data_IF_149884164384
#
_entry.id   IF_149884164384
#
_cell.length_a   1.000
_cell.length_b   1.000
_cell.length_c   1.000
_cell.angle_alpha   90.00
_cell.angle_beta   90.00
_cell.angle_gamma   90.00
#
_symmetry.space_group_name_H-M   'P 1'
#
loop_
_entity.id
_entity.type
_entity.pdbx_description
1 polymer ?
#
# COMPACT_ATOMS: atom_id res chain seq x y z
N UNK A 1 -8.72 -5.41 -51.13
CA UNK A 1 -8.84 -6.08 -50.07
C UNK A 1 -9.30 -5.77 -49.01
N UNK A 2 -10.69 -5.77 -48.08
CA UNK A 2 -11.17 -4.92 -47.35
C UNK A 2 -10.66 -4.85 -46.06
N UNK A 3 -9.57 -3.64 -45.46
CA UNK A 3 -9.56 -3.90 -44.25
C UNK A 3 -11.28 -3.21 -43.53
N UNK A 4 -12.13 -4.29 -43.56
CA UNK A 4 -13.35 -4.11 -42.18
C UNK A 4 -12.52 -4.25 -40.69
N UNK A 5 -12.39 -2.41 -40.22
CA UNK A 5 -12.40 -2.23 -38.80
C UNK A 5 -12.83 -3.08 -37.97
N UNK A 6 -12.57 -4.19 -37.36
CA UNK A 6 -13.17 -5.68 -37.03
C UNK A 6 -13.48 -5.29 -34.87
N UNK A 7 -13.47 -3.55 -34.76
CA UNK A 7 -13.46 -2.95 -33.28
C UNK A 7 -14.73 -2.11 -33.61
N UNK A 8 -15.63 -2.83 -32.77
CA UNK A 8 -16.45 -2.00 -32.22
C UNK A 8 -16.33 -1.13 -30.64
N UNK A 9 -15.87 -0.35 -30.64
CA UNK A 9 -15.20 0.51 -29.25
C UNK A 9 -16.67 0.95 -28.95
N UNK A 10 -17.21 0.01 -28.03
CA UNK A 10 -18.42 0.51 -27.29
C UNK A 10 -18.24 1.88 -26.46
N UNK A 11 -19.43 2.41 -26.32
CA UNK A 11 -19.46 3.94 -25.60
C UNK A 11 -18.49 4.75 -24.61
N UNK A 12 -17.46 5.09 -25.86
CA UNK A 12 -16.30 6.23 -25.43
C UNK A 12 -15.48 6.31 -26.49
N UNK A 13 -16.25 7.07 -27.74
CA UNK A 13 -15.14 7.45 -28.53
C UNK A 13 -15.44 9.51 -28.51
N UNK A 14 -14.51 10.24 -29.17
CA UNK A 14 -14.93 11.84 -29.06
C UNK A 14 -16.07 11.69 -29.78
N UNK A 15 -16.53 11.35 -30.85
CA UNK A 15 -17.78 11.46 -31.45
C UNK A 15 -19.12 10.75 -30.38
N UNK A 16 -19.87 11.37 -30.51
CA UNK A 16 -21.30 10.83 -29.35
C UNK A 16 -21.96 9.37 -30.12
N UNK A 17 -22.54 8.88 -29.25
CA UNK A 17 -22.79 7.18 -29.61
C UNK A 17 -23.27 7.30 -31.36
N UNK A 18 -23.24 6.68 -31.76
CA UNK A 18 -23.29 6.27 -33.31
C UNK A 18 -24.59 5.63 -33.38
N UNK A 19 -25.44 6.17 -33.07
CA UNK A 19 -27.15 5.33 -33.15
C UNK A 19 -27.62 5.03 -34.19
N UNK A 20 -27.09 5.50 -35.13
CA UNK A 20 -27.39 5.20 -36.82
C UNK A 20 -27.00 4.16 -37.36
N UNK A 21 -25.52 3.65 -37.22
CA UNK A 21 -24.81 2.99 -37.85
C UNK A 21 -23.98 3.41 -39.29
N UNK A 22 -23.73 4.84 -39.26
CA UNK A 22 -23.47 5.39 -40.23
C UNK A 22 -22.32 6.24 -40.00
N UNK A 23 -21.61 6.35 -38.96
CA UNK A 23 -20.60 6.98 -38.08
C UNK A 23 -19.07 5.95 -38.19
N UNK A 24 -18.66 6.04 -39.02
CA UNK A 24 -17.24 4.40 -39.14
C UNK A 24 -16.28 5.92 -38.22
N UNK A 25 -15.69 5.54 -37.11
CA UNK A 25 -14.77 6.58 -36.10
C UNK A 25 -13.63 6.97 -37.22
N UNK A 26 -13.54 6.25 -38.71
CA UNK A 26 -12.33 6.42 -39.96
C UNK A 26 -12.94 7.52 -40.89
N UNK A 27 -14.43 7.31 -40.50
CA UNK A 27 -14.79 8.06 -42.19
C UNK A 27 -14.42 9.35 -42.77
N UNK A 28 -14.47 10.09 -41.66
CA UNK A 28 -13.56 11.74 -42.17
C UNK A 28 -12.42 12.01 -41.46
N UNK A 29 -11.51 11.01 -41.80
CA UNK A 29 -10.28 10.80 -41.64
C UNK A 29 -9.20 11.55 -43.25
N UNK A 30 -10.21 11.51 -43.87
CA UNK A 30 -9.37 11.92 -45.51
C UNK A 30 -9.15 13.34 -45.64
N UNK A 31 -9.15 14.25 -44.74
CA UNK A 31 -8.98 15.49 -44.81
C UNK A 31 -8.44 16.64 -42.84
N UNK A 32 -7.26 15.52 -42.86
CA UNK A 32 -6.68 15.68 -41.48
C UNK A 32 -5.09 16.15 -42.10
N UNK A 33 -4.88 17.25 -41.45
CA UNK A 33 -3.10 17.83 -42.04
C UNK A 33 -2.21 16.77 -41.46
N UNK A 34 -0.68 16.73 -42.26
CA UNK A 34 -0.01 15.90 -42.02
C UNK A 34 0.33 15.84 -40.29
N UNK A 35 0.68 17.19 -40.25
CA UNK A 35 0.46 17.12 -38.53
C UNK A 35 -0.40 16.58 -37.47
N UNK A 36 -1.80 17.00 -37.92
CA UNK A 36 -2.82 16.68 -37.32
C UNK A 36 -2.66 15.06 -37.11
N UNK A 37 -2.54 14.40 -38.07
CA UNK A 37 -2.52 12.63 -38.47
C UNK A 37 -1.24 12.05 -37.54
N UNK A 38 -0.17 12.94 -37.18
CA UNK A 38 0.95 12.51 -36.81
C UNK A 38 0.64 12.58 -35.15
N UNK A 39 -0.27 13.67 -34.70
CA UNK A 39 -0.53 14.01 -32.78
C UNK A 39 -1.42 13.26 -33.17
N UNK A 40 -2.64 12.92 -33.61
CA UNK A 40 -3.59 11.73 -33.67
C UNK A 40 -3.09 10.06 -33.31
N UNK A 41 -2.35 9.68 -34.46
CA UNK A 41 -1.27 8.77 -34.71
C UNK A 41 -0.35 8.04 -32.86
N UNK A 42 0.04 9.81 -32.29
CA UNK A 42 0.97 9.44 -31.48
C UNK A 42 -0.13 8.80 -30.47
N UNK A 43 -1.60 9.65 -30.17
CA UNK A 43 -2.25 9.79 -29.27
C UNK A 43 -3.15 8.12 -29.38
N UNK A 44 -3.20 7.58 -30.36
CA UNK A 44 -4.03 6.37 -30.65
C UNK A 44 -3.01 5.19 -30.91
N UNK A 45 -2.30 5.30 -30.87
CA UNK A 45 -1.16 4.48 -31.71
C UNK A 45 0.25 4.76 -30.61
N UNK A 46 -0.10 4.39 -29.09
CA UNK A 46 1.56 5.50 -28.83
C UNK A 46 2.53 4.31 -28.93
N UNK A 47 3.98 4.90 -28.92
CA UNK A 47 5.27 3.91 -29.73
C UNK A 47 6.00 2.73 -27.96
N UNK A 48 4.66 3.50 -27.16
CA UNK A 48 5.21 2.22 -26.09
C UNK A 48 4.83 0.87 -26.32
N UNK A 49 3.19 1.24 -27.06
CA UNK A 49 2.57 -0.12 -26.53
C UNK A 49 2.63 -0.45 -28.40
N UNK A 50 2.46 0.15 -29.69
CA UNK A 50 2.28 -0.01 -30.98
C UNK A 50 3.79 -0.46 -31.65
N UNK A 51 3.78 -0.89 -32.15
CA UNK A 51 5.37 -0.49 -33.14
C UNK A 51 5.12 0.54 -34.80
N UNK A 52 5.89 0.47 -35.24
CA UNK A 52 5.57 1.55 -36.71
C UNK A 52 4.67 1.02 -37.44
N UNK A 53 4.40 -0.22 -37.38
CA UNK A 53 3.20 -0.91 -38.55
C UNK A 53 1.99 -0.96 -37.71
N UNK A 54 1.95 -0.25 -35.89
CA UNK A 54 0.71 0.07 -35.89
C UNK A 54 -0.06 -1.28 -35.20
N UNK A 55 1.24 -2.69 -34.78
CA UNK A 55 0.64 -3.81 -34.30
C UNK A 55 0.53 -3.28 -32.83
N UNK A 56 -0.17 -4.21 -32.14
CA UNK A 56 -0.32 -3.70 -30.88
C UNK A 56 1.19 -4.72 -30.43
N UNK A 57 1.27 -5.02 -29.54
CA UNK A 57 2.73 -5.38 -28.65
C UNK A 57 2.04 -6.95 -27.99
N UNK A 58 1.04 -7.25 -27.86
CA UNK A 58 0.11 -8.08 -27.25
C UNK A 58 0.22 -9.59 -28.45
N UNK A 59 -0.12 -8.92 -29.57
CA UNK A 59 -0.76 -9.63 -30.71
C UNK A 59 1.03 -9.85 -31.82
N UNK A 60 1.87 -9.31 -30.75
CA UNK A 60 3.16 -10.18 -31.42
C UNK A 60 4.04 -11.34 -31.28
N UNK A 61 4.18 -12.02 -32.30
CA UNK A 61 4.71 -13.46 -31.73
C UNK A 61 5.99 -12.99 -30.43
N UNK A 62 5.81 -14.36 -30.01
CA UNK A 62 6.94 -14.01 -28.86
C UNK A 62 8.02 -13.43 -28.62
N UNK A 63 8.68 -14.15 -29.85
CA UNK A 63 10.14 -13.68 -30.01
C UNK A 63 10.16 -11.83 -30.65
N UNK A 64 9.67 -11.78 -31.54
CA UNK A 64 8.96 -10.16 -31.57
C UNK A 64 8.81 -9.48 -30.48
N UNK A 65 7.65 -10.02 -29.58
CA UNK A 65 7.38 -9.05 -28.66
C UNK A 65 8.52 -8.65 -27.41
N UNK A 66 9.33 -10.24 -27.28
CA UNK A 66 10.12 -9.79 -26.41
C UNK A 66 10.98 -8.47 -26.35
N UNK A 67 11.74 -8.89 -27.67
CA UNK A 67 12.23 -7.22 -28.80
C UNK A 67 12.42 -6.55 -28.48
N UNK A 68 10.74 -6.18 -28.30
CA UNK A 68 9.96 -4.68 -28.65
C UNK A 68 9.91 -4.19 -27.20
N UNK A 69 9.27 -5.26 -26.10
CA UNK A 69 9.71 -4.80 -24.38
C UNK A 69 11.19 -4.58 -24.00
N UNK A 70 11.61 -5.51 -24.33
CA UNK A 70 13.41 -4.87 -23.90
C UNK A 70 13.48 -3.87 -24.38
N UNK A 71 13.88 -3.69 -25.68
CA UNK A 71 13.92 -2.56 -27.03
C UNK A 71 13.14 -0.97 -25.46
N UNK A 72 12.05 -0.97 -25.26
CA UNK A 72 11.34 -0.31 -24.45
C UNK A 72 11.70 0.35 -22.96
N UNK A 73 11.66 -0.89 -22.57
CA UNK A 73 12.13 -1.16 -21.22
C UNK A 73 13.83 -0.44 -21.46
N UNK A 74 14.77 -1.02 -21.83
CA UNK A 74 16.51 -0.56 -21.70
C UNK A 74 16.22 0.67 -22.12
N UNK A 75 15.21 1.35 -22.85
CA UNK A 75 15.63 2.85 -23.67
C UNK A 75 14.85 3.77 -22.66
N UNK A 76 13.70 3.05 -21.08
CA UNK A 76 13.17 3.94 -20.61
C UNK A 76 14.15 3.86 -19.21
N UNK A 77 14.57 2.81 -19.04
CA UNK A 77 15.92 2.74 -18.13
C UNK A 77 16.85 3.83 -18.39
N UNK A 78 17.60 3.15 -19.81
CA UNK A 78 18.39 4.66 -19.60
C UNK A 78 18.50 5.88 -19.58
N UNK A 79 16.69 6.54 -19.83
CA UNK A 79 16.57 7.60 -19.59
C UNK A 79 16.66 7.80 -18.33
N UNK A 80 15.66 7.38 -17.52
CA UNK A 80 16.07 7.44 -16.11
C UNK A 80 17.42 7.37 -15.37
N UNK A 81 18.30 6.51 -15.34
CA UNK A 81 19.56 6.53 -15.23
C UNK A 81 20.11 8.04 -16.01
N UNK A 82 20.21 8.06 -16.96
CA UNK A 82 20.31 9.91 -16.93
C UNK A 82 19.80 10.96 -16.43
N UNK A 83 18.74 10.77 -16.37
CA UNK A 83 18.09 11.72 -15.38
C UNK A 83 18.36 11.70 -14.03
N UNK A 84 18.86 10.45 -13.28
CA UNK A 84 19.51 10.02 -12.14
C UNK A 84 20.98 10.52 -11.73
N UNK A 85 21.59 10.73 -13.01
CA UNK A 85 22.68 11.08 -13.16
C UNK A 85 22.86 12.25 -13.46
N UNK A 86 22.03 13.32 -13.78
CA UNK A 86 21.96 14.76 -14.36
C UNK A 86 21.89 15.10 -12.78
N UNK A 87 20.83 14.64 -12.03
CA UNK A 87 20.19 14.80 -10.98
C UNK A 87 21.52 14.86 -9.66
N UNK A 88 22.12 13.72 -9.69
CA UNK A 88 23.36 13.68 -8.89
C UNK A 88 24.65 14.67 -9.49
N UNK A 89 24.78 14.76 -10.34
CA UNK A 89 25.88 15.92 -11.05
C UNK A 89 25.26 17.16 -10.66
N UNK A 90 23.68 17.65 -10.33
CA UNK A 90 23.08 19.04 -10.00
C UNK A 90 23.94 18.77 -8.28
N UNK A 91 22.90 17.85 -7.64
CA UNK A 91 22.95 17.77 -6.29
C UNK A 91 23.38 16.41 -6.03
N UNK A 92 24.22 15.67 -5.24
CA UNK A 92 24.42 14.56 -4.89
C UNK A 92 23.56 14.09 -3.63
N UNK A 93 22.57 15.07 -3.15
CA UNK A 93 21.40 14.30 -2.60
C UNK A 93 20.00 14.62 -3.08
N UNK A 94 20.01 15.31 -4.53
CA UNK A 94 19.07 15.53 -4.99
C UNK A 94 18.21 14.19 -5.48
N UNK A 95 18.90 12.76 -5.58
CA UNK A 95 17.75 11.46 -5.60
C UNK A 95 17.29 10.86 -4.48
N UNK A 96 18.18 11.16 -3.77
CA UNK A 96 17.54 10.63 -2.29
C UNK A 96 16.21 11.36 -1.87
N UNK A 97 16.42 13.54 -2.15
CA UNK A 97 15.21 13.91 -1.87
C UNK A 97 14.12 13.97 -3.11
N UNK A 98 14.39 12.99 -4.01
CA UNK A 98 13.80 12.57 -4.89
C UNK A 98 12.63 11.29 -4.66
N UNK A 99 13.67 10.52 -3.78
CA UNK A 99 12.32 8.81 -3.61
C UNK A 99 11.87 9.85 -2.63
N UNK A 100 12.44 10.18 -1.06
CA UNK A 100 12.06 10.56 -0.17
C UNK A 100 10.47 12.09 -0.46
N UNK A 101 10.43 12.43 -1.70
CA UNK A 101 9.44 13.71 -2.09
C UNK A 101 8.27 12.15 -2.62
N UNK A 102 8.67 11.72 -3.70
CA UNK A 102 7.84 10.90 -4.52
C UNK A 102 7.44 9.70 -3.67
N UNK A 103 8.17 8.78 -3.11
CA UNK A 103 7.46 7.35 -2.70
C UNK A 103 7.87 7.45 -1.19
N UNK A 104 8.87 8.01 -0.07
CA UNK A 104 7.87 8.10 0.97
C UNK A 104 7.13 8.84 1.66
N UNK A 105 7.18 9.78 1.19
CA UNK A 105 6.09 11.05 1.68
C UNK A 105 4.34 10.74 1.54
N UNK A 106 4.07 9.87 -0.15
CA UNK A 106 3.13 9.24 -0.40
C UNK A 106 2.52 8.20 0.59
N UNK A 107 3.64 7.33 0.63
CA UNK A 107 3.20 6.26 1.44
C UNK A 107 3.65 6.39 3.15
N UNK A 108 4.43 7.77 3.50
CA UNK A 108 3.87 7.69 5.11
C UNK A 108 3.11 7.22 6.02
N UNK A 109 1.90 7.41 5.48
CA UNK A 109 0.77 6.27 6.19
C UNK A 109 0.86 4.98 6.34
N UNK A 110 1.34 4.52 5.19
CA UNK A 110 1.34 3.13 5.18
C UNK A 110 2.90 2.42 6.27
N UNK A 111 3.70 3.60 5.96
CA UNK A 111 4.87 3.66 6.87
C UNK A 111 4.81 3.47 8.46
N UNK A 112 4.14 4.07 9.32
CA UNK A 112 3.94 4.22 10.30
C UNK A 112 2.52 3.23 11.08
N UNK A 113 1.68 3.20 9.92
CA UNK A 113 0.99 1.88 10.44
C UNK A 113 1.71 0.58 10.45
N UNK A 114 2.51 0.10 9.27
CA UNK A 114 3.06 -1.09 8.90
C UNK A 114 3.92 -1.36 10.85
N UNK A 115 4.85 0.03 10.75
CA UNK A 115 5.30 0.51 11.74
C UNK A 115 4.56 -0.34 13.56
N UNK A 116 3.13 0.13 13.41
CA UNK A 116 2.54 -0.18 14.54
C UNK A 116 1.82 -1.94 14.45
N UNK A 117 1.49 -2.09 13.55
CA UNK A 117 0.57 -3.44 13.33
C UNK A 117 1.83 -4.65 13.63
N UNK A 118 2.94 -4.36 13.01
CA UNK A 118 3.91 -5.35 13.05
C UNK A 118 4.78 -5.19 14.53
N UNK A 119 4.51 -4.47 15.25
CA UNK A 119 5.04 -4.08 16.33
C UNK A 119 3.97 -4.84 17.12
N UNK A 120 2.95 -5.29 17.62
CA UNK A 120 2.26 -5.58 18.20
C UNK A 120 2.32 -7.60 18.05
N UNK A 121 2.89 -7.80 17.57
CA UNK A 121 3.57 -9.28 16.89
C UNK A 121 4.61 -9.40 17.45
N UNK A 122 5.55 -8.40 17.36
CA UNK A 122 6.72 -8.26 18.17
C UNK A 122 7.10 -8.33 19.60
N UNK A 123 5.89 -7.23 20.41
CA UNK A 123 5.90 -6.95 21.36
C UNK A 123 5.34 -8.23 22.13
N UNK A 124 4.07 -9.35 21.89
CA UNK A 124 3.73 -10.25 22.48
C UNK A 124 4.71 -10.97 23.09
N UNK A 125 5.70 -11.87 22.30
CA UNK A 125 6.80 -12.76 23.01
C UNK A 125 7.62 -11.87 24.31
N UNK A 126 7.83 -10.57 23.78
CA UNK A 126 8.05 -9.76 25.10
C UNK A 126 7.28 -9.41 26.80
N UNK A 127 5.96 -9.29 26.27
CA UNK A 127 5.10 -9.47 27.14
C UNK A 127 5.05 -10.89 27.88
N UNK A 128 4.91 -11.88 26.94
CA UNK A 128 4.66 -13.67 27.53
C UNK A 128 5.97 -13.30 28.15
N UNK A 129 7.43 -13.11 27.97
CA UNK A 129 8.41 -13.40 28.77
C UNK A 129 8.43 -12.92 30.23
N UNK A 130 8.25 -11.21 30.03
CA UNK A 130 7.88 -10.59 31.75
C UNK A 130 6.95 -10.61 32.22
N UNK A 131 5.55 -11.15 31.46
CA UNK A 131 4.48 -11.52 32.40
C UNK A 131 3.76 -12.46 31.88
N UNK A 132 4.32 -13.68 32.56
CA UNK A 132 3.85 -15.00 32.13
C UNK A 132 2.71 -15.54 32.45
N UNK A 133 2.56 -14.94 33.97
CA UNK A 133 1.17 -14.71 35.09
C UNK A 133 -0.16 -14.70 33.99
N UNK A 134 0.01 -13.41 33.25
CA UNK A 134 -1.06 -13.34 32.16
C UNK A 134 -1.20 -13.73 30.98
N UNK A 135 0.20 -13.59 30.25
CA UNK A 135 -0.13 -14.39 29.44
C UNK A 135 0.69 -15.87 28.93
N UNK A 136 1.09 -16.42 29.65
CA UNK A 136 1.15 -17.59 29.83
C UNK A 136 0.16 -19.12 30.46
N UNK A 137 0.18 -18.54 32.04
CA UNK A 137 -0.84 -19.42 32.99
C UNK A 137 -2.01 -18.80 33.01
N UNK A 138 -2.25 -17.13 32.54
CA UNK A 138 -3.68 -17.21 32.41
C UNK A 138 -3.97 -16.88 33.95
N UNK A 139 -3.61 -16.66 34.70
CA UNK A 139 -3.96 -16.91 36.41
C UNK A 139 -4.57 -15.29 36.74
N UNK A 140 -3.89 -14.44 36.35
CA UNK A 140 -3.93 -13.02 36.90
C UNK A 140 -5.01 -12.08 35.44
N UNK A 141 -4.91 -12.83 34.59
CA UNK A 141 -5.46 -12.01 33.51
C UNK A 141 -6.56 -13.21 32.65
N UNK A 142 -7.66 -12.69 31.97
CA UNK A 142 -8.39 -13.65 31.24
C UNK A 142 -7.75 -13.95 29.64
N UNK A 143 -7.45 -15.22 29.30
CA UNK A 143 -7.48 -15.64 28.35
C UNK A 143 -7.87 -14.61 26.70
N UNK A 144 -9.08 -14.39 26.99
CA UNK A 144 -9.88 -14.34 26.32
C UNK A 144 -9.54 -12.65 26.14
N UNK A 145 -9.72 -11.94 26.99
CA UNK A 145 -8.49 -10.09 26.48
C UNK A 145 -7.47 -10.23 25.96
N UNK A 146 -6.73 -11.60 26.56
CA UNK A 146 -5.34 -11.64 25.81
C UNK A 146 -5.12 -12.30 24.66
N UNK A 147 -6.11 -13.13 23.94
CA UNK A 147 -6.19 -13.27 23.00
C UNK A 147 -6.80 -11.98 21.93
N UNK A 148 -8.02 -11.44 22.56
CA UNK A 148 -8.73 -10.06 21.99
C UNK A 148 -7.78 -9.06 21.24
N UNK A 149 -6.48 -9.09 21.73
CA UNK A 149 -5.18 -8.14 21.19
C UNK A 149 -5.43 -8.16 19.76
N UNK A 150 -5.27 -9.30 19.01
CA UNK A 150 -4.78 -9.46 17.55
C UNK A 150 -6.75 -9.59 17.05
N UNK A 151 -7.51 -9.99 17.44
CA UNK A 151 -8.91 -9.92 16.78
C UNK A 151 -9.70 -8.83 16.92
N UNK A 152 -9.25 -7.60 17.79
CA UNK A 152 -10.16 -6.44 17.79
C UNK A 152 -9.39 -5.61 17.35
N UNK A 153 -7.81 -5.99 17.20
CA UNK A 153 -7.23 -4.60 15.78
C UNK A 153 -8.06 -4.91 14.54
N UNK A 154 -8.02 -6.42 13.85
CA UNK A 154 -8.49 -6.52 12.79
C UNK A 154 -10.06 -6.27 12.84
N UNK A 155 -10.56 -5.93 13.43
CA UNK A 155 -12.15 -5.76 13.62
C UNK A 155 -12.46 -4.69 13.46
N UNK A 156 -11.33 -3.42 14.17
CA UNK A 156 -10.93 -2.38 13.81
C UNK A 156 -10.65 -2.05 12.33
N UNK A 157 -9.51 -2.52 12.29
CA UNK A 157 -9.60 -2.25 10.61
C UNK A 157 -10.53 -2.65 9.46
N UNK A 158 -11.50 -3.25 10.19
CA UNK A 158 -12.74 -3.43 9.11
C UNK A 158 -13.77 -2.23 8.94
N UNK A 159 -13.70 -1.82 10.44
CA UNK A 159 -15.06 -0.91 10.74
C UNK A 159 -14.65 0.52 10.12
N UNK A 160 -12.91 0.58 10.41
CA UNK A 160 -12.64 1.79 9.61
C UNK A 160 -12.51 1.98 8.25
N UNK A 161 -12.22 0.75 7.24
CA UNK A 161 -11.98 0.16 5.97
C UNK A 161 -13.78 0.77 5.47
N UNK A 162 -14.71 0.49 6.68
CA UNK A 162 -16.22 0.80 5.85
C UNK A 162 -16.27 1.98 6.57
N UNK A 163 -16.39 3.16 7.51
CA UNK A 163 -16.45 4.11 7.63
C UNK A 163 -15.71 4.99 6.57
N UNK A 164 -14.17 4.85 6.52
CA UNK A 164 -13.63 5.83 5.51
C UNK A 164 -13.96 5.73 3.54
N UNK A 165 -14.39 4.56 3.64
CA UNK A 165 -15.08 4.23 2.17
C UNK A 165 -15.78 5.21 2.34
N UNK A 166 -17.17 5.08 3.51
CA UNK A 166 -18.30 5.97 3.40
C UNK A 166 -17.94 7.37 2.88
N UNK A 167 -17.03 8.22 4.34
CA UNK A 167 -16.77 9.29 4.59
C UNK A 167 -15.95 10.02 2.84
N UNK A 168 -15.29 8.94 2.87
CA UNK A 168 -13.75 9.69 1.83
C UNK A 168 -15.18 10.01 0.76
N UNK A 169 -15.78 8.96 0.26
CA UNK A 169 -16.81 8.95 -0.80
C UNK A 169 -17.88 10.29 -0.85
N UNK A 170 -18.29 10.17 0.55
CA UNK A 170 -19.35 11.60 0.75
C UNK A 170 -18.54 13.17 0.41
N UNK A 171 -17.54 13.15 1.58
CA UNK A 171 -17.13 14.48 2.24
C UNK A 171 -15.88 14.50 1.21
N UNK A 172 -15.23 13.33 0.94
CA UNK A 172 -13.71 13.88 -0.44
C UNK A 172 -12.46 13.59 0.28
N UNK A 173 -11.91 13.10 -0.50
CA UNK A 173 -10.48 12.26 -0.24
C UNK A 173 -10.05 12.99 0.84
N UNK A 174 -9.56 13.96 0.45
CA UNK A 174 -8.60 14.64 1.81
C UNK A 174 -9.51 14.38 3.12
N UNK A 175 -10.70 14.70 3.46
CA UNK A 175 -11.49 14.44 4.91
C UNK A 175 -11.11 13.01 5.15
N UNK A 176 -11.19 12.01 4.30
CA UNK A 176 -11.21 10.74 4.88
C UNK A 176 -9.68 10.69 5.26
N UNK A 177 -8.80 11.02 4.58
CA UNK A 177 -7.22 11.09 4.67
C UNK A 177 -6.29 11.85 5.93
N UNK A 178 -8.13 12.62 6.47
CA UNK A 178 -6.79 13.71 8.21
C UNK A 178 -7.87 12.84 8.68
N UNK A 179 -8.98 12.34 9.20
CA UNK A 179 -10.06 11.50 10.03
C UNK A 179 -9.03 10.19 10.14
N UNK A 180 -8.64 9.80 9.30
CA UNK A 180 -7.57 8.19 9.68
C UNK A 180 -6.76 8.73 10.25
N UNK A 181 -5.42 9.34 10.16
CA UNK A 181 -4.29 10.47 10.66
C UNK A 181 -4.89 10.58 12.10
N UNK A 182 -6.06 11.30 11.99
CA UNK A 182 -6.69 11.87 13.32
C UNK A 182 -7.32 10.56 14.39
N UNK A 183 -7.72 9.75 14.01
CA UNK A 183 -8.19 8.42 15.24
C UNK A 183 -6.96 7.77 14.60
N UNK A 184 -5.91 7.04 14.13
CA UNK A 184 -4.51 6.37 14.16
C UNK A 184 -3.59 7.32 15.39
N UNK A 185 -3.96 9.04 15.64
CA UNK A 185 -2.76 9.76 16.41
C UNK A 185 -3.36 9.18 17.55
N UNK A 186 -5.17 9.16 17.89
CA UNK A 186 -6.17 9.26 19.22
C UNK A 186 -5.43 7.68 19.43
N UNK A 187 -5.58 6.78 18.45
CA UNK A 187 -5.27 5.71 19.28
C UNK A 187 -3.77 5.23 19.47
N UNK A 188 -2.78 6.51 18.71
CA UNK A 188 -1.26 5.72 19.55
C UNK A 188 -1.04 6.58 20.67
N UNK A 189 -1.52 7.59 20.84
CA UNK A 189 -1.95 8.16 22.18
C UNK A 189 -2.49 7.18 23.65
N UNK A 190 -3.77 6.87 22.83
CA UNK A 190 -4.59 5.96 24.01
C UNK A 190 -3.35 4.81 24.40
N UNK A 191 -1.98 4.45 23.29
CA UNK A 191 -1.59 2.75 23.33
C UNK A 191 -0.23 3.20 24.48
N UNK A 192 0.14 4.45 24.40
CA UNK A 192 1.19 5.13 24.90
C UNK A 192 1.29 5.29 26.42
N UNK A 193 -0.36 5.69 26.54
CA UNK A 193 -0.56 6.13 27.68
C UNK A 193 -1.94 4.91 28.46
N UNK A 194 -1.75 3.76 28.14
CA UNK A 194 -3.02 2.60 28.18
C UNK A 194 -1.94 2.21 30.65
N UNK A 195 -3.07 2.66 31.05
CA UNK A 195 -2.95 2.07 32.34
C UNK A 195 -4.02 1.46 33.00
N UNK A 196 -3.86 0.71 33.71
CA UNK A 196 -5.17 -0.42 34.27
C UNK A 196 -4.37 -0.26 35.54
N UNK A 197 -5.39 -0.22 36.81
CA UNK A 197 -5.33 -0.10 37.90
C UNK A 197 -5.31 -1.83 38.50
N UNK A 198 -5.69 -2.71 37.63
CA UNK A 198 -4.88 -4.54 38.02
C UNK A 198 -4.30 -4.66 36.16
N UNK A 199 -3.95 -5.68 36.61
CA UNK A 199 -3.70 -6.01 35.36
C UNK A 199 -4.45 -6.05 34.47
N UNK A 200 -5.53 -6.70 34.70
CA UNK A 200 -6.26 -7.01 33.63
C UNK A 200 -7.14 -5.89 32.77
N UNK A 201 -7.12 -5.30 33.77
CA UNK A 201 -7.48 -3.81 33.49
C UNK A 201 -6.78 -2.97 32.62
N UNK A 202 -5.40 -3.45 32.72
CA UNK A 202 -4.84 -3.02 31.67
C UNK A 202 -4.68 -3.36 30.15
N UNK A 203 -4.72 -4.78 30.19
CA UNK A 203 -5.13 -5.55 28.96
C UNK A 203 -6.27 -4.87 28.23
N UNK A 204 -7.14 -4.80 28.70
CA UNK A 204 -8.62 -4.31 28.83
C UNK A 204 -8.23 -2.86 27.70
N UNK A 205 -7.98 -2.15 28.47
CA UNK A 205 -7.14 -1.07 28.01
C UNK A 205 -6.23 -0.50 27.29
N UNK A 206 -5.56 -1.83 26.90
CA UNK A 206 -4.81 -1.94 26.04
C UNK A 206 -5.21 -2.15 24.32
N UNK A 207 -6.04 -3.60 24.63
CA UNK A 207 -7.34 -3.80 23.41
C UNK A 207 -8.08 -3.12 22.70
N UNK A 208 -8.67 -1.90 23.83
CA UNK A 208 -9.39 -0.66 23.28
C UNK A 208 -9.18 0.36 22.19
N UNK A 209 -7.74 0.27 23.05
CA UNK A 209 -6.20 1.55 22.58
C UNK A 209 -6.46 1.08 20.99
N UNK A 210 -6.04 -0.80 20.83
CA UNK A 210 -6.07 -1.02 19.25
C UNK A 210 -7.25 -1.08 18.44
N UNK A 211 -7.99 -1.66 19.16
CA UNK A 211 -9.61 -1.36 18.45
C UNK A 211 -9.31 0.20 17.73
N UNK A 212 -9.17 1.15 19.01
CA UNK A 212 -9.20 2.97 18.33
C UNK A 212 -8.25 2.70 17.41
N UNK A 213 -6.99 2.41 17.27
CA UNK A 213 -6.10 2.72 16.16
C UNK A 213 -6.61 1.94 15.00
N UNK A 214 -6.76 0.50 15.08
CA UNK A 214 -7.48 0.02 14.10
C UNK A 214 -8.06 0.81 12.72
N UNK A 215 -9.47 1.67 13.45
CA UNK A 215 -10.26 2.34 12.66
C UNK A 215 -9.84 3.55 11.52
N UNK A 216 -8.43 3.54 12.59
CA UNK A 216 -7.36 4.88 11.72
C UNK A 216 -7.04 3.83 10.18
N UNK A 217 -6.44 2.83 10.74
CA UNK A 217 -5.54 1.66 9.60
C UNK A 217 -5.99 1.30 8.96
N UNK A 218 -7.22 0.96 8.79
CA UNK A 218 -8.28 0.76 7.89
C UNK A 218 -8.70 1.74 6.78
N UNK A 219 -8.62 2.75 7.11
CA UNK A 219 -9.03 4.04 6.31
C UNK A 219 -7.61 4.40 5.52
N UNK A 220 -6.51 3.83 6.05
CA UNK A 220 -5.11 4.49 5.00
C UNK A 220 -5.18 3.56 3.60
N UNK A 221 -5.60 2.03 3.66
CA UNK A 221 -4.80 1.76 2.48
C UNK A 221 -6.10 2.21 1.57
N UNK A 222 -7.65 1.86 1.41
CA UNK A 222 -8.62 2.27 0.77
C UNK A 222 -8.22 3.74 0.13
N UNK A 223 -7.68 4.73 1.13
CA UNK A 223 -7.78 5.92 0.77
C UNK A 223 -6.34 6.18 -0.20
N UNK A 224 -5.17 6.00 0.45
CA UNK A 224 -3.56 5.76 -0.04
C UNK A 224 -3.43 5.24 -1.68
N UNK A 225 -4.16 3.66 -2.12
CA UNK A 225 -4.46 3.38 -3.27
C UNK A 225 -5.16 3.98 -4.12
N UNK A 226 -6.36 4.57 -3.60
CA UNK A 226 -7.09 5.61 -4.09
C UNK A 226 -6.83 6.30 -4.81
N UNK A 227 -6.19 7.53 -4.36
CA UNK A 227 -5.56 8.76 -4.12
C UNK A 227 -4.16 8.83 -4.91
N UNK A 228 -3.21 7.68 -4.92
CA UNK A 228 -2.99 7.60 -5.55
C UNK A 228 -2.98 7.22 -7.60
N UNK A 229 -4.54 6.19 -7.72
CA UNK A 229 -4.84 5.95 -8.33
C UNK A 229 -5.13 7.22 -9.62
N UNK A 230 -5.84 8.25 -8.63
CA UNK A 230 -6.91 9.39 -9.00
C UNK A 230 -5.45 10.50 -9.53
N UNK A 231 -4.54 10.62 -8.73
CA UNK A 231 -3.24 11.42 -8.88
C UNK A 231 -2.87 11.34 -10.35
N UNK A 232 -2.56 10.36 -10.19
CA UNK A 232 -2.02 10.06 -11.92
C UNK A 232 -2.58 10.06 -13.17
N UNK A 233 -4.42 10.44 -12.84
CA UNK A 233 -4.85 10.24 -14.05
C UNK A 233 -5.38 11.69 -14.06
N UNK A 234 -4.48 12.77 -14.32
CA UNK A 234 -3.59 14.22 -14.02
C UNK A 234 -4.66 14.56 -15.41
N UNK A 235 -5.89 15.30 -15.02
CA UNK A 235 -6.79 16.21 -14.91
C UNK A 235 -7.21 16.15 -17.10
N UNK A 236 -7.99 15.26 -17.89
CA UNK A 236 -8.59 14.96 -18.71
C UNK A 236 -7.94 14.93 -19.93
N UNK A 237 -6.04 14.85 -19.31
CA UNK A 237 -4.79 14.79 -20.47
C UNK A 237 -5.10 13.22 -20.85
N UNK A 238 -5.04 12.58 -22.25
CA UNK A 238 -4.73 11.88 -22.32
C UNK A 238 -3.54 10.79 -21.24
N UNK A 239 -3.54 9.48 -21.08
CA UNK A 239 -2.87 9.27 -20.27
C UNK A 239 -1.18 9.27 -20.96
N UNK A 240 -0.58 10.06 -20.07
CA UNK A 240 0.21 10.01 -20.25
C UNK A 240 2.05 9.33 -20.33
N UNK A 241 3.08 8.54 -21.40
CA UNK A 241 3.59 7.53 -21.47
C UNK A 241 4.38 7.48 -20.06
N UNK A 242 4.54 8.30 -19.13
CA UNK A 242 4.93 8.00 -17.23
C UNK A 242 4.15 7.22 -16.79
N UNK A 243 2.72 7.88 -16.93
CA UNK A 243 1.77 7.08 -15.86
C UNK A 243 0.99 6.17 -16.63
N UNK A 244 1.60 6.00 -17.96
CA UNK A 244 1.04 4.28 -18.17
C UNK A 244 2.12 3.40 -18.29
N UNK A 245 3.47 3.42 -17.83
CA UNK A 245 5.06 2.59 -17.74
C UNK A 245 4.95 2.74 -15.92
N UNK A 246 4.34 3.70 -15.38
CA UNK A 246 4.95 3.62 -13.83
C UNK A 246 3.83 4.01 -12.81
N UNK A 247 2.56 3.36 -13.42
CA UNK A 247 1.59 3.81 -12.31
C UNK A 247 1.78 2.18 -11.78
N UNK A 248 2.08 0.59 -11.77
CA UNK A 248 2.09 0.04 -11.32
C UNK A 248 3.16 0.18 -10.01
N UNK A 249 4.13 0.73 -10.28
CA UNK A 249 5.36 1.50 -9.18
C UNK A 249 5.09 2.14 -8.30
N UNK A 250 4.58 3.47 -8.61
CA UNK A 250 3.92 4.22 -7.86
C UNK A 250 3.07 3.78 -7.04
N UNK A 251 2.06 2.81 -7.08
CA UNK A 251 1.23 2.09 -6.05
C UNK A 251 2.08 1.27 -5.26
N UNK A 252 3.19 0.63 -5.65
CA UNK A 252 4.17 -0.19 -5.13
C UNK A 252 4.64 0.16 -4.02
N UNK A 253 5.32 1.56 -4.60
CA UNK A 253 6.30 2.24 -3.86
C UNK A 253 5.52 2.29 -2.83
N UNK A 254 4.70 3.07 -2.61
CA UNK A 254 3.82 3.34 -1.48
C UNK A 254 3.62 2.46 -0.32
N UNK A 255 3.38 1.41 -0.93
CA UNK A 255 3.45 -0.53 -0.23
C UNK A 255 4.36 -0.71 -0.15
N UNK A 256 6.06 -0.70 -0.10
CA UNK A 256 7.14 -0.84 -0.08
C UNK A 256 7.25 0.26 1.60
N UNK A 257 6.65 1.24 1.90
CA UNK A 257 7.21 1.95 2.80
C UNK A 257 6.18 1.35 3.89
N UNK A 258 5.34 -0.05 4.05
CA UNK A 258 5.19 -0.45 4.71
C UNK A 258 6.12 -1.56 5.23
N UNK A 259 7.02 -2.12 4.66
CA UNK A 259 7.90 -2.78 4.52
C UNK A 259 9.39 -2.06 5.48
N UNK A 260 9.84 -0.95 4.99
CA UNK A 260 10.71 -0.19 5.91
C UNK A 260 9.60 0.02 7.01
N UNK A 261 8.13 0.04 7.51
CA UNK A 261 7.92 0.04 8.97
C UNK A 261 7.92 -1.09 9.52
N UNK A 262 8.34 -1.70 9.60
CA UNK A 262 8.13 -3.36 9.94
C UNK A 262 10.02 -3.48 10.41
N UNK A 263 10.83 -2.86 9.28
CA UNK A 263 12.07 -2.83 9.23
C UNK A 263 12.70 -1.75 10.78
N UNK A 264 11.93 -0.57 10.90
CA UNK A 264 11.99 0.23 11.36
C UNK A 264 11.61 -0.24 12.84
N UNK A 265 10.95 -0.86 13.17
CA UNK A 265 9.80 -1.50 14.44
C UNK A 265 11.23 -2.49 15.10
N UNK A 266 11.36 -3.20 13.94
CA UNK A 266 12.34 -4.11 14.94
C UNK A 266 13.66 -3.80 15.11
N UNK A 267 14.07 -3.00 14.72
CA UNK A 267 15.41 -2.20 14.91
C UNK A 267 14.96 -1.07 16.27
N UNK A 268 14.43 -0.67 16.12
CA UNK A 268 13.50 0.37 17.65
C UNK A 268 13.34 -0.09 18.39
N UNK A 269 12.82 -1.77 18.57
CA UNK A 269 12.59 -2.42 19.57
C UNK A 269 13.69 -3.02 20.14
N UNK A 270 14.72 -3.47 19.53
CA UNK A 270 16.04 -3.95 19.77
C UNK A 270 16.58 -3.28 20.13
N UNK A 271 16.95 -1.61 20.03
CA UNK A 271 17.62 -0.72 20.44
C UNK A 271 17.09 -0.14 21.83
N UNK A 272 15.24 -0.08 21.99
CA UNK A 272 14.90 0.11 23.14
C UNK A 272 15.08 -0.52 24.56
N UNK A 273 15.21 -2.07 24.00
CA UNK A 273 15.61 -2.55 24.82
C UNK A 273 17.07 -3.19 25.54
N UNK A 274 17.90 -2.58 24.24
CA UNK A 274 19.45 -2.65 25.69
C UNK A 274 19.83 -1.82 26.20
N UNK A 275 18.69 -0.29 25.72
CA UNK A 275 18.49 0.66 26.70
C UNK A 275 18.23 0.30 27.66
N UNK A 276 17.35 -0.05 28.36
CA UNK A 276 16.67 -0.08 29.36
C UNK A 276 16.62 -1.37 29.96
N UNK A 277 17.51 -2.60 29.32
CA UNK A 277 18.00 -3.71 29.98
C UNK A 277 19.57 -3.66 30.27
N UNK A 278 19.99 -2.33 30.78
CA UNK A 278 21.33 -2.19 31.04
C UNK A 278 22.30 -3.30 29.77
N UNK A 279 22.37 -2.99 28.76
CA UNK A 279 23.17 -3.44 27.49
C UNK A 279 23.19 -5.03 27.79
N UNK A 280 22.65 -5.67 28.39
CA UNK A 280 22.28 -7.34 28.33
C UNK A 280 20.61 -7.30 27.29
N UNK A 281 21.19 -8.30 26.81
CA UNK A 281 19.64 -8.81 25.94
C UNK A 281 19.29 -10.18 26.56
N UNK A 282 19.70 -10.76 27.54
CA UNK A 282 19.12 -12.47 27.90
C UNK A 282 17.70 -11.92 29.06
N UNK A 283 17.42 -12.91 29.53
CA UNK A 283 16.37 -12.78 30.57
C UNK A 283 17.24 -13.11 31.31
N UNK A 284 16.86 -12.77 32.84
CA UNK A 284 15.12 -12.18 33.14
C UNK A 284 15.20 -10.63 32.78
N UNK A 285 13.75 -10.44 31.92
CA UNK A 285 13.85 -8.98 31.84
C UNK A 285 12.91 -8.19 32.92
N UNK A 286 13.24 -7.47 33.05
CA UNK A 286 12.07 -6.39 34.17
C UNK A 286 10.99 -5.67 33.75
N UNK A 287 9.74 -6.06 34.56
CA UNK A 287 8.86 -5.68 34.69
C UNK A 287 8.66 -3.65 33.89
N UNK A 288 9.68 -3.29 34.65
CA UNK A 288 9.55 -2.09 34.47
C UNK A 288 9.92 -1.27 33.11
N UNK A 289 11.19 -2.14 32.40
CA UNK A 289 12.22 -1.94 31.08
C UNK A 289 11.23 -2.40 30.30
N UNK A 290 10.43 -3.53 30.60
CA UNK A 290 9.50 -3.98 29.43
C UNK A 290 8.23 -2.82 28.69
N UNK A 291 7.51 -1.78 30.18
CA UNK A 291 6.90 -1.00 30.29
C UNK A 291 7.08 -0.01 29.74
N UNK A 292 8.35 0.46 30.09
CA UNK A 292 8.94 1.59 29.37
C UNK A 292 9.39 1.58 27.76
N UNK A 293 10.02 0.14 27.14
CA UNK A 293 10.13 -0.41 26.07
C UNK A 293 8.76 -0.28 25.01
N UNK A 294 7.81 -0.94 25.30
CA UNK A 294 6.41 -0.67 24.14
C UNK A 294 5.99 0.40 24.51
N UNK A 295 5.83 1.45 25.46
CA UNK A 295 5.29 2.98 25.72
C UNK A 295 6.32 3.55 24.60
N UNK A 296 7.35 3.62 24.95
CA UNK A 296 8.10 4.26 23.76
C UNK A 296 8.33 3.86 22.74
N UNK A 297 7.96 2.91 22.57
CA UNK A 297 8.27 1.96 20.64
C UNK A 297 6.69 2.58 20.30
N UNK A 298 5.83 2.79 21.18
CA UNK A 298 4.31 3.17 20.46
C UNK A 298 4.21 5.38 20.33
N UNK A 299 5.14 5.57 21.46
CA UNK A 299 5.68 7.38 21.33
C UNK A 299 5.92 7.61 20.03
N UNK A 300 7.10 7.15 19.29
CA UNK A 300 7.97 7.40 18.69
C UNK A 300 6.93 7.19 17.32
N UNK A 301 5.80 6.70 16.44
CA UNK A 301 5.62 6.58 15.53
C UNK A 301 4.22 7.68 15.69
N UNK A 302 3.75 8.17 17.12
CA UNK A 302 2.42 8.92 17.14
C UNK A 302 3.37 10.23 17.38
N UNK A 303 4.32 10.71 17.33
CA UNK A 303 5.11 12.00 16.57
C UNK A 303 5.12 12.06 15.11
N UNK A 304 5.43 10.65 14.75
CA UNK A 304 5.19 10.66 12.99
C UNK A 304 4.07 10.48 12.36
N UNK A 305 2.93 9.88 13.13
CA UNK A 305 1.47 10.32 12.85
C UNK A 305 1.08 11.82 13.29
N UNK A 306 1.18 12.16 14.37
CA UNK A 306 0.63 13.93 14.75
C UNK A 306 1.44 14.75 13.25
N UNK A 307 3.00 14.79 12.62
CA UNK A 307 3.20 14.93 11.93
C UNK A 307 2.23 14.61 10.45
N UNK A 308 2.04 13.47 10.44
CA UNK A 308 1.21 13.64 9.03
C UNK A 308 -0.18 14.15 9.31
N UNK A 309 -0.78 14.40 10.54
CA UNK A 309 -2.08 15.05 10.66
C UNK A 309 -1.87 16.43 10.18
N UNK A 310 -0.66 17.19 10.88
CA UNK A 310 -0.13 18.73 10.44
C UNK A 310 -0.25 18.34 8.72
N UNK A 311 0.42 17.46 7.94
CA UNK A 311 0.64 17.48 6.81
C UNK A 311 -0.46 17.03 5.44
N UNK A 312 -1.57 16.26 5.88
CA UNK A 312 -2.53 16.27 5.17
C UNK A 312 -3.37 16.91 5.61
N UNK A 313 -3.42 17.93 6.95
CA UNK A 313 -4.28 18.99 6.87
C UNK A 313 -3.77 20.77 6.51
N UNK A 314 -2.36 20.82 5.88
CA UNK A 314 -1.78 21.92 6.01
C UNK A 314 -1.78 21.55 4.48
N UNK A 315 -0.67 20.75 4.00
CA UNK A 315 -0.41 21.07 2.38
C UNK A 315 -0.80 20.23 1.62
N UNK A 316 -1.71 18.90 2.16
CA UNK A 316 -2.41 18.01 0.83
C UNK A 316 -4.30 19.04 0.75
N UNK A 317 -4.25 20.07 0.27
CA UNK A 317 -5.40 21.21 -0.33
C UNK A 317 -5.87 20.19 -1.47
N UNK A 318 -4.81 19.82 -2.61
CA UNK A 318 -5.54 19.47 -3.91
C UNK A 318 -6.28 18.03 -3.76
N UNK A 319 -6.24 16.61 -3.03
CA UNK A 319 -6.38 15.77 -3.21
C UNK A 319 -7.79 15.40 -3.34
N UNK A 320 -8.71 16.06 -3.02
CA UNK A 320 -10.29 16.12 -3.38
C UNK A 320 -10.63 16.63 -5.11
N UNK A 321 -9.65 17.17 -5.31
CA UNK A 321 -9.77 18.75 -6.60
C UNK A 321 -10.33 17.94 -7.78
N UNK A 322 -9.62 16.24 -8.10
CA UNK A 322 -10.66 15.41 -8.62
C UNK A 322 -11.52 14.65 -8.87
N UNK A 323 -11.71 14.18 -7.88
CA UNK A 323 -12.51 13.99 -7.46
C UNK A 323 -14.06 14.90 -7.37
N UNK A 324 -14.44 16.03 -6.86
CA UNK A 324 -14.82 17.01 -6.77
C UNK A 324 -15.41 17.22 -8.62
N UNK A 325 -14.64 17.30 -9.35
CA UNK A 325 -14.33 17.67 -10.83
C UNK A 325 -15.23 16.70 -11.57
N UNK A 326 -14.80 15.24 -11.27
CA UNK A 326 -15.55 13.98 -11.69
C UNK A 326 -17.31 13.83 -11.28
N UNK A 327 -17.38 14.44 -9.74
CA UNK A 327 -18.61 14.33 -9.05
C UNK A 327 -19.75 15.77 -9.67
N UNK A 328 -18.77 16.92 -10.21
CA UNK A 328 -19.42 18.30 -11.26
C UNK A 328 -19.81 17.25 -12.76
N UNK A 329 -18.67 17.01 -13.33
CA UNK A 329 -18.94 16.37 -14.29
C UNK A 329 -20.08 15.38 -14.85
N UNK A 330 -20.20 14.84 -13.87
CA UNK A 330 -21.37 13.64 -13.61
C UNK A 330 -22.54 14.04 -13.25
N UNK A 331 -22.75 15.17 -12.68
CA UNK A 331 -23.44 15.66 -11.57
C UNK A 331 -24.16 14.27 -10.20
N UNK A 332 -23.41 14.16 -9.73
CA UNK A 332 -23.14 13.04 -8.92
C UNK A 332 -22.86 13.82 -7.24
N UNK A 333 -23.85 13.92 -6.73
CA UNK A 333 -23.64 14.73 -5.55
C UNK A 333 -23.39 13.76 -4.43
N UNK A 334 -23.61 12.70 -4.01
CA UNK A 334 -23.07 11.74 -2.97
C UNK A 334 -22.63 10.15 -3.54
N UNK A 335 -22.87 9.59 -2.27
CA UNK A 335 -22.45 7.91 -2.33
C UNK A 335 -23.37 7.74 -3.61
N UNK A 336 -22.47 7.01 -5.14
CA UNK A 336 -23.60 6.25 -5.95
C UNK A 336 -23.61 5.02 -5.63
N UNK A 337 -24.81 4.53 -5.08
CA UNK A 337 -25.29 3.28 -5.10
C UNK A 337 -25.94 2.93 -5.93
N UNK A 338 -26.16 3.58 -7.35
CA UNK A 338 -26.42 2.97 -8.63
C UNK A 338 -25.24 2.47 -9.41
N UNK A 339 -23.79 3.44 -9.28
CA UNK A 339 -22.52 2.65 -9.45
C UNK A 339 -21.87 1.41 -9.19
N UNK A 340 -21.59 1.64 -7.53
CA UNK A 340 -21.66 0.33 -6.61
C UNK A 340 -22.67 -0.53 -7.80
N UNK A 341 -23.88 -0.74 -7.68
CA UNK A 341 -24.75 -1.95 -8.10
C UNK A 341 -23.89 -2.16 -9.41
N UNK A 342 -23.69 -0.91 -10.15
CA UNK A 342 -23.32 -1.38 -11.78
C UNK A 342 -21.69 -2.44 -11.50
N UNK A 343 -21.02 -1.62 -10.56
CA UNK A 343 -20.00 -2.66 -10.53
C UNK A 343 -20.12 -3.56 -10.08
N UNK A 344 -20.91 -4.16 -9.20
CA UNK A 344 -21.17 -5.66 -8.87
C UNK A 344 -21.92 -6.31 -9.66
N UNK A 345 -22.88 -6.05 -10.32
CA UNK A 345 -23.79 -6.51 -11.95
C UNK A 345 -22.65 -6.91 -12.88
N UNK A 346 -22.09 -5.63 -13.25
CA UNK A 346 -20.96 -6.17 -14.30
C UNK A 346 -19.65 -6.69 -14.12
N UNK A 347 -19.06 -6.25 -12.75
CA UNK A 347 -18.04 -6.30 -12.21
C UNK A 347 -17.29 -7.36 -11.10
N UNK A 348 -19.01 -7.45 -11.05
CA UNK A 348 -18.73 -9.05 -10.04
C UNK A 348 -17.64 -10.17 -9.95
N UNK A 349 -17.72 -10.95 -10.81
CA UNK A 349 -17.25 -12.21 -10.76
C UNK A 349 -15.21 -11.38 -10.66
N UNK A 350 -15.11 -10.51 -11.24
CA UNK A 350 -13.71 -10.01 -10.64
C UNK A 350 -13.44 -9.09 -9.39
N UNK A 351 -14.73 -8.90 -8.54
CA UNK A 351 -14.76 -8.52 -7.48
C UNK A 351 -14.43 -9.66 -6.94
N UNK A 352 -14.91 -10.92 -6.19
CA UNK A 352 -15.06 -12.19 -6.26
C UNK A 352 -13.56 -13.18 -6.35
N UNK A 353 -13.02 -12.69 -8.10
CA UNK A 353 -11.81 -13.26 -7.77
C UNK A 353 -10.54 -12.40 -7.25
N UNK A 354 -10.43 -10.99 -7.13
CA UNK A 354 -9.82 -10.36 -6.41
C UNK A 354 -9.77 -10.47 -5.33
N UNK A 355 -10.95 -10.66 -4.47
CA UNK A 355 -11.27 -10.48 -3.24
C UNK A 355 -10.95 -12.11 -2.48
N UNK A 356 -11.23 -13.00 -2.97
CA UNK A 356 -10.54 -14.03 -2.84
C UNK A 356 -9.10 -14.49 -2.91
N UNK A 357 -8.35 -14.15 -3.92
CA UNK A 357 -7.04 -14.02 -4.31
C UNK A 357 -6.18 -13.05 -2.85
N UNK A 358 -7.12 -12.17 -2.24
CA UNK A 358 -6.40 -11.07 -1.41
C UNK A 358 -6.36 -11.88 -0.04
N UNK A 359 -7.81 -12.51 0.38
CA UNK A 359 -7.83 -13.19 1.04
C UNK A 359 -6.68 -14.54 1.34
N UNK A 360 -6.75 -15.33 0.63
CA UNK A 360 -5.96 -16.33 0.63
C UNK A 360 -4.52 -15.60 0.62
N UNK A 361 -4.00 -14.54 0.09
CA UNK A 361 -2.73 -13.83 0.52
C UNK A 361 -2.79 -13.39 1.82
N UNK A 362 -3.47 -13.20 2.33
CA UNK A 362 -3.32 -12.47 4.13
C UNK A 362 -3.58 -13.93 4.59
N UNK A 363 -4.11 -14.62 4.95
CA UNK A 363 -4.38 -16.24 5.06
C UNK A 363 -2.66 -16.40 5.61
N UNK A 364 -1.95 -16.52 4.29
CA UNK A 364 -0.47 -16.95 4.37
C UNK A 364 0.36 -15.99 4.83
N UNK A 365 0.29 -14.48 4.80
CA UNK A 365 1.17 -13.73 5.16
C UNK A 365 1.37 -13.35 6.65
N UNK A 366 -0.13 -13.53 7.05
CA UNK A 366 -0.47 -13.57 8.29
C UNK A 366 -0.21 -14.36 9.26
N UNK A 367 0.16 -15.46 8.63
CA UNK A 367 -0.21 -17.12 8.89
C UNK A 367 1.24 -16.98 8.99
N UNK A 368 2.09 -16.71 8.48
CA UNK A 368 3.67 -17.32 8.44
C UNK A 368 4.37 -16.40 9.45
N UNK A 369 3.68 -14.87 9.70
CA UNK A 369 4.38 -13.77 11.03
C UNK A 369 3.32 -14.59 11.91
N UNK A 370 2.10 -14.84 12.39
CA UNK A 370 1.95 -15.85 13.45
C UNK A 370 2.58 -16.58 14.01
N UNK A 371 3.29 -17.82 13.42
CA UNK A 371 4.00 -19.21 13.10
C UNK A 371 5.26 -18.81 13.26
N UNK A 372 5.82 -17.22 12.93
CA UNK A 372 7.45 -17.02 12.97
C UNK A 372 8.42 -17.57 14.43
N UNK A 373 7.51 -16.99 15.32
CA UNK A 373 8.26 -16.83 16.61
C UNK A 373 8.19 -19.03 16.92
N UNK A 374 7.12 -19.64 16.46
CA UNK A 374 7.15 -20.95 16.77
C UNK A 374 8.45 -21.93 16.02
N UNK A 375 8.49 -21.20 14.24
CA UNK A 375 9.55 -21.68 13.95
C UNK A 375 11.06 -21.39 14.28
N UNK A 376 11.26 -19.62 14.96
CA UNK A 376 12.67 -19.49 14.96
C UNK A 376 12.83 -20.70 16.28
N UNK A 377 11.67 -21.02 17.40
CA UNK A 377 11.90 -21.67 18.76
C UNK A 377 12.54 -23.30 17.87
N UNK A 378 11.78 -23.43 16.75
CA UNK A 378 12.30 -24.92 16.34
C UNK A 378 13.69 -24.66 15.63
N UNK A 379 13.60 -23.72 15.17
CA UNK A 379 15.87 -23.56 14.58
C UNK A 379 16.37 -23.37 15.61
N UNK A 380 16.33 -22.92 17.18
CA UNK A 380 17.08 -22.05 17.94
C UNK A 380 16.54 -23.61 19.43
N UNK A 381 16.46 -24.83 19.65
CA UNK A 381 16.00 -25.53 20.49
C UNK A 381 17.29 -24.88 21.81
N UNK A 382 16.63 -24.47 22.87
CA UNK A 382 16.99 -24.26 23.77
C UNK A 382 17.34 -22.37 24.45
N UNK A 383 17.04 -21.70 23.42
CA UNK A 383 17.32 -20.34 23.33
C UNK A 383 16.30 -19.63 23.83
N UNK A 384 16.13 -19.12 25.06
CA UNK A 384 14.99 -18.26 25.49
C UNK A 384 14.98 -16.77 25.86
N UNK A 385 16.01 -16.36 24.81
CA UNK A 385 16.63 -14.83 24.66
C UNK A 385 15.50 -14.51 23.43
N UNK A 386 14.36 -13.53 23.81
CA UNK A 386 13.38 -12.67 22.71
C UNK A 386 14.63 -12.05 21.70
N UNK A 387 15.86 -11.23 22.24
CA UNK A 387 16.88 -10.88 21.44
C UNK A 387 17.14 -11.43 20.01
N UNK A 388 17.27 -13.11 20.34
CA UNK A 388 17.65 -13.55 19.23
C UNK A 388 16.73 -13.93 18.61
N UNK A 389 15.15 -14.40 18.62
CA UNK A 389 14.27 -14.03 17.85
C UNK A 389 14.05 -12.88 17.34
N UNK A 390 14.01 -12.07 17.85
CA UNK A 390 14.00 -10.51 17.41
C UNK A 390 15.33 -10.00 16.27
N UNK A 391 16.24 -10.55 15.85
CA UNK A 391 17.19 -10.65 15.36
C UNK A 391 17.24 -11.46 14.27
N UNK A 392 16.58 -12.57 14.03
CA UNK A 392 16.32 -13.62 13.32
C UNK A 392 15.30 -12.96 12.43
N UNK A 393 14.36 -11.83 13.03
CA UNK A 393 13.18 -11.47 12.54
C UNK A 393 13.95 -10.17 11.90
N UNK A 394 14.65 -9.47 12.32
CA UNK A 394 15.36 -8.83 11.28
C UNK A 394 15.99 -9.01 10.04
N UNK A 395 16.53 -10.77 10.07
CA UNK A 395 17.27 -10.64 9.16
C UNK A 395 15.88 -10.91 7.97
N UNK A 396 15.04 -11.84 8.31
CA UNK A 396 13.74 -12.10 7.57
C UNK A 396 13.16 -10.95 7.01
N UNK A 397 12.92 -9.58 7.34
CA UNK A 397 12.40 -8.73 7.06
C UNK A 397 13.21 -7.44 6.15
N UNK A 398 15.03 -7.89 6.49
CA UNK A 398 15.90 -7.86 5.45
C UNK A 398 15.68 -8.19 4.11
N UNK A 399 15.57 -9.57 4.06
CA UNK A 399 15.19 -10.26 3.02
C UNK A 399 13.87 -9.97 2.47
N UNK A 400 12.77 -9.92 3.00
CA UNK A 400 11.45 -9.14 2.45
C UNK A 400 11.57 -7.77 1.95
N UNK A 401 12.14 -6.99 1.91
CA UNK A 401 12.81 -5.80 1.69
C UNK A 401 13.27 -5.94 0.04
N UNK A 402 14.23 -6.71 0.11
CA UNK A 402 14.76 -6.63 -1.45
C UNK A 402 13.49 -7.57 -1.80
N UNK A 403 12.66 -8.47 -1.99
CA UNK A 403 11.56 -9.00 -2.59
C UNK A 403 10.34 -7.86 -2.56
N UNK A 404 10.01 -6.91 -1.94
CA UNK A 404 9.40 -5.41 -2.26
C UNK A 404 10.22 -4.80 -3.19
N UNK A 405 11.28 -4.49 -3.32
CA UNK A 405 11.85 -3.62 -4.65
C UNK A 405 11.73 -4.16 -5.86
N UNK A 406 12.59 -5.36 -5.70
CA UNK A 406 12.09 -6.10 -7.25
C UNK A 406 10.76 -6.35 -8.15
N UNK A 407 9.88 -6.58 -6.34
CA UNK A 407 8.26 -6.57 -7.40
C UNK A 407 8.19 -4.91 -7.97
N UNK A 408 8.45 -4.00 -7.14
CA UNK A 408 8.47 -2.56 -7.67
C UNK A 408 8.91 -2.39 -9.25
N UNK A 409 10.19 -2.67 -9.38
CA UNK A 409 11.11 -2.66 -10.12
C UNK A 409 10.42 -3.61 -11.88
N UNK A 410 10.09 -4.66 -10.77
CA UNK A 410 9.28 -5.58 -12.32
C UNK A 410 7.69 -5.53 -12.39
N UNK A 411 7.01 -5.08 -11.89
CA UNK A 411 5.62 -4.83 -11.75
C UNK A 411 5.24 -4.01 -13.14
N UNK A 412 5.69 -3.03 -13.60
CA UNK A 412 5.62 -2.37 -14.84
C UNK A 412 6.38 -3.51 -16.27
N UNK A 413 7.22 -3.86 -15.94
CA UNK A 413 7.68 -4.64 -17.19
C UNK A 413 6.60 -5.66 -17.65
N UNK A 414 6.40 -5.11 -19.06
CA UNK A 414 5.25 -5.96 -20.04
C UNK A 414 5.66 -7.43 -20.25
N UNK A 415 6.69 -8.14 -19.76
CA UNK A 415 7.14 -9.11 -19.95
C UNK A 415 6.64 -9.90 -18.77
N UNK A 416 6.79 -9.68 -17.75
CA UNK A 416 6.73 -10.25 -16.52
C UNK A 416 5.04 -9.48 -15.56
N UNK A 417 4.78 -8.52 -15.83
CA UNK A 417 3.75 -7.81 -15.39
C UNK A 417 2.97 -8.37 -14.00
N UNK A 418 1.72 -7.72 -13.88
CA UNK A 418 1.08 -8.01 -12.44
C UNK A 418 0.72 -9.73 -12.32
N UNK A 419 0.21 -10.15 -13.64
CA UNK A 419 -0.72 -11.32 -13.57
C UNK A 419 0.68 -12.18 -12.82
N UNK A 420 1.62 -12.35 -14.21
CA UNK A 420 3.16 -13.63 -13.29
C UNK A 420 3.41 -13.17 -12.22
N UNK A 421 3.50 -12.29 -11.87
CA UNK A 421 4.12 -11.81 -10.73
C UNK A 421 3.46 -12.06 -9.19
N UNK A 422 1.92 -11.95 -9.67
CA UNK A 422 0.72 -12.83 -8.28
C UNK A 422 0.99 -14.58 -9.19
N UNK A 423 0.73 -14.99 -10.19
CA UNK A 423 1.05 -16.59 -10.44
C UNK A 423 2.22 -16.73 -9.33
N UNK A 424 3.42 -16.83 -9.78
CA UNK A 424 4.83 -17.14 -9.32
C UNK A 424 4.54 -16.33 -7.68
N UNK A 425 4.29 -15.82 -7.07
CA UNK A 425 3.72 -15.27 -5.87
C UNK A 425 2.98 -16.42 -5.11
N UNK A 426 2.27 -17.20 -5.87
CA UNK A 426 1.09 -18.22 -5.02
C UNK A 426 2.00 -19.62 -5.37
N UNK A 427 2.51 -19.51 -6.46
CA UNK A 427 3.43 -20.91 -6.40
C UNK A 427 4.42 -21.09 -5.58
N UNK A 428 5.32 -19.79 -5.25
CA UNK A 428 6.19 -20.19 -4.15
C UNK A 428 6.13 -19.93 -3.06
#
# INVERSE_FOLDING_TARGET
>A
MADSSMRDYGYAAPHGPNMGGGHVATADIGDMNQAESTVFRSLLLPDDSYDENGTYWADMPIGKRARFISKVDNAEAKRELKSIGQMMKADPLSPISFYFRNMVIPGAGLLLEGYVLFSIGNVKPLLAAAFSDCWKNYTTCDETWTQAIEYLEIIGIIVGQILVGIIGDWLGRRFGLIQDAMIMFIGLLMLTSAWGVTMNGWVICYVWSLFFYGIGVGGEYPMTATSGMENAVGAGKISTREDRLHRGRKVTSAFLMQGWGQFFNQVVLILLLLIFHSGSGNPPYSKVSVQWTYRVSFAIPAVGTLWLVYYRTYKMRSASRQLQKAKKKQHVTGYDVQSLAMTFGHFGPRVIATAFAWFANDVFFYGNKLFQSEFIDALTPNNSSVMVSWLWNLVNVGVSLCGYYLASFLIDNKLYGRKWMQIVGFIG
#
